data_IF_539715634704
#
_entry.id   IF_539715634704
#
_cell.length_a   1.000
_cell.length_b   1.000
_cell.length_c   1.000
_cell.angle_alpha   90.00
_cell.angle_beta   90.00
_cell.angle_gamma   90.00
#
_symmetry.space_group_name_H-M   'P 1'
#
loop_
_entity.id
_entity.type
_entity.pdbx_description
1 polymer ?
#
# COMPACT_ATOMS: atom_id res chain seq x y z
N UNK A 1 -16.70 -17.92 -21.83
CA UNK A 1 -15.47 -17.25 -22.65
C UNK A 1 -14.89 -16.44 -21.37
N UNK A 2 -15.89 -15.40 -21.26
CA UNK A 2 -15.62 -14.30 -19.77
C UNK A 2 -14.59 -14.75 -18.64
N UNK A 3 -15.68 -15.95 -17.94
CA UNK A 3 -15.00 -15.93 -16.77
C UNK A 3 -13.45 -16.35 -16.84
N UNK A 4 -12.93 -17.06 -18.14
CA UNK A 4 -11.99 -17.42 -18.09
C UNK A 4 -10.59 -16.18 -18.15
N UNK A 5 -11.47 -15.50 -18.76
CA UNK A 5 -10.61 -14.33 -19.12
C UNK A 5 -10.43 -12.97 -17.60
N UNK A 6 -11.18 -13.05 -16.96
CA UNK A 6 -11.25 -12.67 -15.82
C UNK A 6 -10.29 -13.34 -15.04
N UNK A 7 -10.54 -14.89 -14.82
CA UNK A 7 -9.35 -15.35 -13.61
C UNK A 7 -7.85 -15.74 -14.30
N UNK A 8 -7.50 -15.45 -16.05
CA UNK A 8 -6.67 -15.38 -16.34
C UNK A 8 -5.76 -14.02 -16.39
N UNK A 9 -6.80 -12.80 -15.81
CA UNK A 9 -6.29 -11.68 -16.09
C UNK A 9 -5.15 -11.20 -14.81
N UNK A 10 -4.24 -11.07 -15.11
CA UNK A 10 -2.91 -10.86 -14.46
C UNK A 10 -2.77 -8.86 -14.14
N UNK A 11 -1.86 -7.94 -13.56
CA UNK A 11 -1.94 -6.77 -13.61
C UNK A 11 -0.84 -6.91 -14.67
N UNK A 12 -0.47 -5.55 -15.19
CA UNK A 12 0.96 -5.31 -16.06
C UNK A 12 1.74 -4.54 -15.40
N UNK A 13 2.88 -5.07 -15.61
CA UNK A 13 3.99 -5.03 -15.05
C UNK A 13 3.99 -3.09 -14.81
N UNK A 14 3.40 -2.21 -15.58
CA UNK A 14 3.18 -0.97 -15.57
C UNK A 14 1.73 -0.60 -14.97
N UNK A 15 1.11 -1.44 -15.23
CA UNK A 15 -0.70 -0.97 -14.51
C UNK A 15 -1.03 -0.79 -13.31
N UNK A 16 -1.14 0.72 -13.44
CA UNK A 16 -1.84 0.80 -12.08
C UNK A 16 -2.69 0.22 -11.12
N UNK A 17 -3.05 0.20 -9.72
CA UNK A 17 -4.08 -0.69 -9.03
C UNK A 17 -5.16 -0.47 -9.51
N UNK A 18 -5.76 0.92 -9.49
CA UNK A 18 -6.91 0.99 -10.36
C UNK A 18 -7.31 0.41 -11.11
N UNK A 19 -6.52 0.79 -12.16
CA UNK A 19 -6.53 0.15 -13.86
C UNK A 19 -7.11 -1.48 -14.35
N UNK A 20 -6.14 -1.95 -12.92
CA UNK A 20 -6.39 -3.04 -12.72
C UNK A 20 -7.86 -3.84 -12.26
N UNK A 21 -8.06 -3.09 -11.08
CA UNK A 21 -9.60 -3.49 -10.60
C UNK A 21 -10.64 -3.05 -11.47
N UNK A 22 -10.47 -1.28 -12.01
CA UNK A 22 -11.65 -1.43 -13.23
C UNK A 22 -11.78 -2.81 -14.29
N UNK A 23 -10.47 -3.22 -14.88
CA UNK A 23 -10.57 -3.86 -15.90
C UNK A 23 -11.41 -4.90 -15.28
N UNK A 24 -11.31 -5.00 -13.95
CA UNK A 24 -11.55 -6.72 -13.79
C UNK A 24 -13.23 -6.69 -13.52
N UNK A 25 -13.56 -5.14 -12.84
CA UNK A 25 -15.34 -4.88 -12.69
C UNK A 25 -15.70 -5.10 -14.05
N UNK A 26 -14.92 -4.38 -15.18
CA UNK A 26 -15.81 -4.69 -16.12
C UNK A 26 -15.67 -6.01 -16.78
N UNK A 27 -14.74 -6.98 -16.65
CA UNK A 27 -15.01 -8.26 -16.83
C UNK A 27 -15.81 -9.12 -15.84
N UNK A 28 -16.26 -8.74 -14.92
CA UNK A 28 -16.74 -9.52 -14.04
C UNK A 28 -18.52 -9.18 -14.74
N UNK A 29 -18.28 -7.96 -15.13
CA UNK A 29 -20.29 -7.43 -15.61
C UNK A 29 -20.35 -8.24 -16.34
N UNK A 30 -19.72 -9.08 -17.75
CA UNK A 30 -20.34 -9.89 -18.71
C UNK A 30 -20.26 -11.07 -17.75
N UNK A 31 -19.69 -11.21 -16.99
CA UNK A 31 -19.62 -12.61 -16.17
C UNK A 31 -20.85 -12.93 -15.32
N UNK A 32 -21.51 -13.77 -15.17
CA UNK A 32 -23.15 -14.42 -14.25
C UNK A 32 -22.32 -14.76 -13.25
N UNK A 33 -21.32 -13.71 -12.92
CA UNK A 33 -21.19 -13.80 -11.00
C UNK A 33 -22.06 -13.40 -10.21
N UNK A 34 -23.03 -12.78 -10.06
CA UNK A 34 -23.91 -11.93 -9.75
C UNK A 34 -23.67 -11.54 -8.24
N UNK A 35 -23.48 -11.24 -7.32
CA UNK A 35 -23.25 -11.44 -5.70
C UNK A 35 -21.69 -11.31 -5.65
N UNK A 36 -21.27 -12.70 -6.02
CA UNK A 36 -19.82 -12.89 -6.49
C UNK A 36 -18.67 -11.77 -6.77
N UNK A 37 -19.33 -10.89 -7.46
CA UNK A 37 -18.49 -9.73 -8.04
C UNK A 37 -17.50 -8.93 -7.14
N UNK A 38 -18.29 -8.62 -5.97
CA UNK A 38 -17.50 -8.06 -4.62
C UNK A 38 -16.75 -8.32 -3.98
N UNK A 39 -16.49 -9.95 -4.16
CA UNK A 39 -15.80 -10.80 -3.22
C UNK A 39 -14.77 -11.60 -3.89
N UNK A 40 -15.16 -11.85 -5.31
CA UNK A 40 -13.80 -12.48 -6.54
C UNK A 40 -12.88 -11.33 -6.63
N UNK A 41 -13.09 -9.89 -6.69
CA UNK A 41 -12.34 -8.79 -7.69
C UNK A 41 -10.87 -9.23 -6.24
N UNK A 42 -11.04 -9.06 -4.86
CA UNK A 42 -10.42 -9.24 -3.55
C UNK A 42 -9.52 -10.12 -3.83
N UNK A 43 -10.23 -11.25 -4.42
CA UNK A 43 -8.78 -13.05 -4.34
C UNK A 43 -8.32 -12.63 -5.57
N UNK A 44 -9.07 -12.59 -6.33
CA UNK A 44 -7.87 -11.66 -7.15
C UNK A 44 -7.32 -10.79 -7.70
N UNK A 45 -6.97 -9.94 -7.11
CA UNK A 45 -6.57 -8.69 -6.39
C UNK A 45 -5.38 -9.88 -5.60
N UNK A 46 -5.36 -10.07 -4.85
CA UNK A 46 -4.65 -11.38 -4.37
C UNK A 46 -3.72 -11.93 -4.67
N UNK A 47 -4.26 -12.56 -5.89
CA UNK A 47 -3.66 -13.77 -6.17
C UNK A 47 -2.20 -12.93 -7.80
N UNK A 48 -2.45 -11.59 -7.93
CA UNK A 48 -2.36 -11.21 -9.19
C UNK A 48 -1.83 -9.95 -9.66
N UNK A 49 -1.97 -9.13 -8.10
CA UNK A 49 -1.07 -7.79 -8.26
C UNK A 49 0.23 -8.15 -8.59
N UNK A 50 0.87 -6.82 -8.85
CA UNK A 50 2.43 -6.75 -9.25
C UNK A 50 3.33 -6.50 -7.47
N UNK A 51 2.41 -6.13 -6.07
CA UNK A 51 2.62 -5.96 -4.80
C UNK A 51 2.48 -7.11 -4.13
N UNK A 52 3.98 -7.12 -3.63
CA UNK A 52 3.63 -8.21 -2.69
C UNK A 52 3.09 -8.09 -1.43
N UNK A 53 3.16 -6.48 -0.70
CA UNK A 53 3.20 -6.18 0.30
C UNK A 53 1.23 -5.92 0.07
N UNK A 54 1.13 -5.73 -0.46
CA UNK A 54 -0.53 -5.43 -1.01
C UNK A 54 -1.13 -6.89 -0.75
N UNK A 55 -0.43 -7.92 -1.40
CA UNK A 55 -0.93 -9.32 -1.25
C UNK A 55 -0.82 -9.57 0.06
N UNK A 56 -0.01 -9.31 0.83
CA UNK A 56 0.42 -10.11 2.15
C UNK A 56 -0.95 -9.05 3.00
N UNK A 57 -0.96 -7.96 2.96
CA UNK A 57 -2.14 -7.39 3.45
C UNK A 57 -3.41 -7.42 3.34
N UNK A 58 -3.55 -7.94 1.83
CA UNK A 58 -4.95 -8.47 1.67
C UNK A 58 -5.77 -9.96 1.93
N UNK A 59 -4.56 -10.60 2.61
CA UNK A 59 -4.38 -11.67 2.60
C UNK A 59 -4.89 -11.89 4.26
N UNK A 60 -4.22 -10.82 5.03
CA UNK A 60 -3.98 -11.06 6.56
C UNK A 60 -5.62 -10.22 6.92
N UNK A 61 -6.27 -9.39 6.00
CA UNK A 61 -7.69 -9.05 6.71
C UNK A 61 -8.77 -9.24 6.28
N UNK A 62 -8.24 -10.06 4.78
CA UNK A 62 -9.37 -10.11 4.03
C UNK A 62 -10.93 -9.27 4.25
N UNK A 63 -10.27 -8.41 2.79
CA UNK A 63 -11.23 -7.18 3.25
C UNK A 63 -12.24 -6.83 2.06
N UNK A 64 -13.46 -5.78 2.36
CA UNK A 64 -13.96 -5.67 1.05
C UNK A 64 -13.38 -5.47 -0.19
N UNK A 65 -13.86 -5.50 -1.30
CA UNK A 65 -13.54 -4.47 -2.24
C UNK A 65 -13.20 -3.11 -1.89
N UNK A 66 -13.89 -2.19 -2.01
CA UNK A 66 -13.61 -0.92 -1.73
C UNK A 66 -12.40 -0.53 -0.66
N UNK A 67 -12.44 -1.42 0.85
CA UNK A 67 -11.08 -1.43 1.32
C UNK A 67 -9.97 -2.35 1.17
N UNK A 68 -10.03 -3.13 0.42
CA UNK A 68 -8.85 -4.09 -1.00
C UNK A 68 -8.17 -2.47 -1.75
N UNK A 69 -8.97 -2.04 -2.36
CA UNK A 69 -8.94 -0.85 -3.29
C UNK A 69 -8.12 0.27 -2.34
N UNK A 70 -8.70 0.70 -1.21
CA UNK A 70 -7.77 1.80 -0.78
C UNK A 70 -6.27 1.65 -0.15
N UNK A 71 -6.62 0.16 0.56
CA UNK A 71 -5.32 -0.69 0.89
C UNK A 71 -4.47 -0.26 -0.34
N UNK A 72 -4.58 -1.10 -1.28
CA UNK A 72 -3.56 -0.62 -2.42
C UNK A 72 -3.36 -0.01 -3.30
N UNK A 73 -4.43 1.42 -3.28
CA UNK A 73 -3.86 2.75 -3.57
C UNK A 73 -3.07 3.48 -2.88
N UNK A 74 -3.40 3.05 -1.01
CA UNK A 74 -2.26 3.82 -0.37
C UNK A 74 -1.14 3.47 -0.77
N UNK A 75 -0.78 2.20 -0.85
CA UNK A 75 0.45 1.65 -0.92
C UNK A 75 1.42 2.27 -2.28
N UNK A 76 0.70 2.37 -3.28
CA UNK A 76 1.02 2.70 -4.56
C UNK A 76 1.35 3.80 -4.58
N UNK A 77 0.61 4.94 -3.76
CA UNK A 77 0.84 6.19 -3.73
C UNK A 77 1.67 6.65 -2.57
N UNK A 78 2.29 5.26 -1.37
CA UNK A 78 3.45 5.60 -0.46
C UNK A 78 5.00 5.16 -1.36
N UNK A 79 4.46 3.97 -2.17
CA UNK A 79 5.87 4.05 -2.88
C UNK A 79 6.13 5.08 -3.78
N UNK A 80 5.77 5.93 -4.32
CA UNK A 80 6.11 7.03 -5.35
C UNK A 80 6.49 8.09 -3.90
N UNK A 81 5.75 8.18 -3.30
CA UNK A 81 6.00 9.87 -2.56
C UNK A 81 7.37 8.87 -1.81
N UNK A 82 8.00 7.84 -1.12
CA UNK A 82 8.70 7.43 -1.03
C UNK A 82 10.35 7.24 -2.13
N UNK A 83 9.67 6.92 -3.32
CA UNK A 83 10.99 7.43 -4.63
C UNK A 83 11.30 8.86 -4.68
N UNK A 84 10.73 9.98 -4.58
CA UNK A 84 10.63 11.43 -4.12
C UNK A 84 11.09 11.81 -3.23
N UNK A 85 10.68 11.72 -2.07
CA UNK A 85 11.75 11.90 -0.80
C UNK A 85 13.09 11.48 -0.68
N UNK A 86 13.35 10.42 -1.42
CA UNK A 86 14.38 9.80 -1.55
C UNK A 86 15.67 10.61 -2.52
N UNK A 87 15.33 11.60 -3.16
CA UNK A 87 15.75 12.86 -3.72
C UNK A 87 16.06 13.95 -3.49
N UNK A 88 15.63 13.97 -1.92
CA UNK A 88 16.25 15.21 -1.02
C UNK A 88 17.56 14.78 -0.01
N UNK A 89 18.17 15.15 -0.39
CA UNK A 89 19.19 15.08 0.89
C UNK A 89 18.49 15.29 2.34
N UNK A 90 19.29 15.05 3.78
CA UNK A 90 19.12 15.03 5.07
C UNK A 90 18.52 16.13 5.12
N UNK A 91 16.94 16.22 5.41
CA UNK A 91 16.46 16.66 6.11
C UNK A 91 16.55 17.02 7.34
N UNK A 92 17.16 18.34 7.04
CA UNK A 92 17.90 18.60 8.67
C UNK A 92 16.47 18.99 9.91
N UNK A 93 16.13 18.49 10.79
CA UNK A 93 14.73 18.50 11.32
C UNK A 93 15.34 19.87 12.18
N UNK A 94 14.64 20.93 11.86
CA UNK A 94 14.85 21.85 12.36
C UNK A 94 13.42 21.60 13.59
N UNK A 95 14.73 21.87 14.99
CA UNK A 95 14.02 21.49 16.27
C UNK A 95 13.02 23.14 16.51
N UNK A 96 12.42 23.59 16.57
CA UNK A 96 11.81 24.33 17.04
C UNK A 96 11.34 24.28 18.41
N UNK A 97 12.81 25.00 19.28
CA UNK A 97 12.88 25.20 20.53
C UNK A 97 12.28 26.50 20.97
N UNK A 98 10.69 26.81 21.13
CA UNK A 98 10.32 27.51 21.78
C UNK A 98 10.20 27.02 22.98
N UNK A 99 11.26 27.69 23.97
CA UNK A 99 11.23 27.53 24.65
C UNK A 99 9.98 28.12 25.47
N UNK A 100 9.06 26.94 26.59
CA UNK A 100 8.12 27.26 27.54
C UNK A 100 8.87 26.88 29.08
N UNK A 101 9.29 28.25 29.40
CA UNK A 101 9.94 27.65 31.44
C UNK A 101 8.62 27.33 31.83
N UNK A 102 8.93 26.16 32.76
CA UNK A 102 8.10 25.32 33.69
C UNK A 102 7.32 23.99 33.53
N UNK A 103 7.78 23.41 32.45
CA UNK A 103 7.39 21.66 32.68
C UNK A 103 8.29 20.76 33.00
N UNK A 104 8.49 20.07 34.04
CA UNK A 104 9.17 19.30 34.82
C UNK A 104 8.51 17.95 33.70
N UNK A 105 9.29 17.15 33.04
CA UNK A 105 8.82 15.57 33.12
C UNK A 105 10.16 15.05 31.61
N UNK A 106 11.26 15.24 31.91
CA UNK A 106 11.66 13.82 31.49
C UNK A 106 11.21 13.05 29.63
N UNK A 107 11.74 13.57 28.85
CA UNK A 107 11.70 12.86 27.21
C UNK A 107 12.42 13.20 26.34
N UNK A 108 13.58 12.94 27.12
CA UNK A 108 15.09 12.74 26.49
C UNK A 108 16.12 11.48 26.34
N UNK A 109 15.51 10.43 26.01
CA UNK A 109 16.65 9.15 25.92
C UNK A 109 16.13 7.85 25.07
N UNK A 110 15.59 7.96 23.88
CA UNK A 110 15.57 6.97 22.85
C UNK A 110 15.39 7.11 21.50
N UNK A 111 16.09 8.52 21.32
CA UNK A 111 16.67 8.53 19.42
C UNK A 111 18.14 8.18 19.25
N UNK A 112 18.58 8.01 20.49
CA UNK A 112 20.18 7.67 19.90
C UNK A 112 20.32 5.95 19.77
N UNK A 113 19.58 5.24 19.53
CA UNK A 113 20.01 4.02 19.70
C UNK A 113 19.75 3.46 18.21
N UNK A 114 19.18 4.05 17.25
CA UNK A 114 18.87 3.87 15.84
C UNK A 114 20.09 4.08 14.70
N UNK A 115 20.83 5.47 15.27
CA UNK A 115 21.74 5.75 14.57
C UNK A 115 23.29 4.40 14.42
N UNK A 116 22.96 4.27 15.96
CA UNK A 116 24.12 3.29 16.59
C UNK A 116 24.59 2.17 15.56
N UNK A 117 23.44 1.03 14.97
CA UNK A 117 23.81 -0.45 14.60
C UNK A 117 23.98 -0.24 13.00
N UNK A 118 24.28 0.86 12.33
CA UNK A 118 24.10 0.81 10.69
C UNK A 118 26.12 1.44 10.58
N UNK A 119 26.72 1.17 11.25
CA UNK A 119 28.49 1.62 11.28
C UNK A 119 28.77 0.14 11.84
N UNK A 120 28.86 -1.13 11.96
CA UNK A 120 29.57 -1.91 12.19
C UNK A 120 29.18 -3.24 11.06
N UNK A 121 29.17 -3.07 10.22
CA UNK A 121 29.27 -4.25 9.28
C UNK A 121 30.52 -4.22 8.22
#
# INVERSE_FOLDING_TARGET
>A
MERHKFFMRLQAKDERVGNYIASLKTLAQTCDFAELTDSLIPDQLVRCTNNPRVQEKLLAKKPSLQEAQIIADSMEHAILWAKEMKGAGPSHCIHAESAIPGSSRDYVQECDFVQKVSSKA
#
